data_IF_161496435839
#
_entry.id   IF_161496435839
#
_cell.length_a   1.000
_cell.length_b   1.000
_cell.length_c   1.000
_cell.angle_alpha   90.00
_cell.angle_beta   90.00
_cell.angle_gamma   90.00
#
_symmetry.space_group_name_H-M   'P 1'
#
loop_
_entity.id
_entity.type
_entity.pdbx_description
1 polymer ?
#
# COMPACT_ATOMS: atom_id res chain seq x y z
N UNK A 1 48.39 55.79 34.73
CA UNK A 1 48.61 54.79 33.63
C UNK A 1 48.50 53.34 33.93
N UNK A 2 47.10 52.93 33.82
CA UNK A 2 46.74 51.49 33.98
C UNK A 2 46.53 50.95 32.91
N UNK A 3 47.35 49.72 32.37
CA UNK A 3 47.56 49.27 30.88
C UNK A 3 46.32 48.00 31.14
N UNK A 4 45.36 47.78 30.53
CA UNK A 4 44.22 46.91 30.70
C UNK A 4 44.75 45.49 29.69
N UNK A 5 44.94 44.40 30.12
CA UNK A 5 44.93 43.06 28.85
C UNK A 5 44.12 43.38 28.22
N UNK A 6 44.38 42.80 27.33
CA UNK A 6 42.94 42.53 25.59
C UNK A 6 42.98 40.74 26.02
N UNK A 7 41.98 40.41 26.11
CA UNK A 7 41.50 39.08 25.83
C UNK A 7 41.25 38.69 24.51
N UNK A 8 42.29 37.95 23.70
CA UNK A 8 41.97 37.18 22.62
C UNK A 8 40.84 36.00 22.64
N UNK A 9 39.28 36.50 22.60
CA UNK A 9 38.55 35.45 22.24
C UNK A 9 38.82 34.16 21.16
N UNK A 10 39.59 33.04 20.88
CA UNK A 10 39.46 31.87 20.15
C UNK A 10 38.72 31.82 19.96
N UNK A 11 37.56 31.99 18.33
CA UNK A 11 36.62 31.34 18.27
C UNK A 11 37.16 30.16 17.49
N UNK A 12 36.54 29.07 18.03
CA UNK A 12 36.46 27.64 17.40
C UNK A 12 35.50 27.57 16.06
N UNK A 13 35.77 27.07 15.14
CA UNK A 13 34.99 26.53 14.27
C UNK A 13 34.25 25.31 14.90
N UNK A 14 32.77 25.21 14.92
CA UNK A 14 32.27 24.03 15.04
C UNK A 14 32.08 23.54 13.65
N UNK A 15 32.72 22.42 13.53
CA UNK A 15 32.48 21.25 12.53
C UNK A 15 31.29 20.88 11.98
N UNK A 16 30.91 21.28 11.16
CA UNK A 16 29.39 21.03 10.21
C UNK A 16 29.86 19.36 10.51
N UNK A 17 29.05 18.55 10.89
CA UNK A 17 28.81 17.18 11.16
C UNK A 17 28.05 16.66 9.95
N UNK A 18 28.97 16.33 8.80
CA UNK A 18 28.31 15.64 7.77
C UNK A 18 27.56 14.33 7.58
N UNK A 19 26.20 14.76 7.63
CA UNK A 19 25.50 13.59 7.13
C UNK A 19 25.59 13.04 6.45
N UNK A 20 25.65 11.54 6.39
CA UNK A 20 25.50 10.67 5.20
C UNK A 20 24.28 10.63 4.37
N UNK A 21 24.32 10.92 3.09
CA UNK A 21 22.77 10.87 2.40
C UNK A 21 22.06 9.71 2.60
N UNK A 22 21.15 10.01 2.42
CA UNK A 22 19.90 9.17 2.83
C UNK A 22 19.28 8.81 1.42
N UNK A 23 19.24 7.17 1.39
CA UNK A 23 18.91 6.97 -0.32
C UNK A 23 17.09 6.93 0.14
N UNK A 24 16.68 7.29 -1.06
CA UNK A 24 14.98 7.09 -0.70
C UNK A 24 14.79 6.06 -1.92
N UNK A 25 13.78 5.50 -1.79
CA UNK A 25 13.28 4.42 -2.58
C UNK A 25 12.69 4.79 -3.50
N UNK A 26 12.65 4.17 -4.75
CA UNK A 26 11.96 4.30 -5.84
C UNK A 26 10.49 4.05 -5.99
N UNK A 27 9.66 4.95 -5.96
CA UNK A 27 8.39 4.90 -6.04
C UNK A 27 7.73 4.52 -7.30
N UNK A 28 7.22 3.53 -8.18
CA UNK A 28 6.68 3.43 -9.20
C UNK A 28 4.92 3.55 -9.06
N UNK A 29 4.72 4.83 -9.93
CA UNK A 29 2.56 4.50 -9.86
C UNK A 29 2.29 4.28 -11.53
N UNK A 30 1.62 3.83 -11.12
CA UNK A 30 0.65 3.54 -12.73
C UNK A 30 -0.80 3.65 -12.37
N UNK A 31 -1.63 4.13 -13.30
CA UNK A 31 -3.22 4.17 -13.03
C UNK A 31 -3.91 3.08 -14.09
N UNK A 32 -4.69 2.64 -13.61
CA UNK A 32 -5.55 1.54 -14.57
C UNK A 32 -6.70 1.61 -14.21
N UNK A 33 -7.46 1.98 -15.27
CA UNK A 33 -9.00 2.74 -14.69
C UNK A 33 -9.36 3.32 -13.36
N UNK A 34 -9.88 2.71 -12.49
CA UNK A 34 -10.23 3.31 -11.20
C UNK A 34 -9.18 2.98 -10.26
N UNK A 35 -8.23 2.02 -10.75
CA UNK A 35 -6.77 1.49 -9.72
C UNK A 35 -5.81 2.05 -9.69
N UNK A 36 -4.90 2.30 -8.85
CA UNK A 36 -3.48 2.89 -8.62
C UNK A 36 -2.76 1.55 -7.72
N UNK A 37 -2.11 0.96 -9.17
CA UNK A 37 -0.65 0.24 -9.03
C UNK A 37 0.29 1.08 -8.24
N UNK A 38 0.84 1.11 -7.08
CA UNK A 38 1.91 1.89 -6.39
C UNK A 38 3.02 0.56 -6.00
N UNK A 39 4.20 0.83 -6.56
CA UNK A 39 5.59 -0.39 -6.36
C UNK A 39 6.48 0.78 -5.76
N UNK A 40 7.16 -0.06 -4.72
CA UNK A 40 8.11 0.48 -3.93
C UNK A 40 9.68 -0.43 -3.73
N UNK A 41 10.52 -0.09 -4.39
CA UNK A 41 11.90 -0.88 -4.59
C UNK A 41 12.70 -0.34 -2.92
N UNK A 42 12.83 -1.76 -2.36
CA UNK A 42 13.62 -1.70 -1.59
C UNK A 42 15.06 -1.48 -2.04
N UNK A 43 15.95 -0.50 -1.77
CA UNK A 43 17.52 -0.26 -2.13
C UNK A 43 18.07 -1.28 -1.13
N UNK A 44 18.11 -2.16 -0.39
CA UNK A 44 19.03 -2.94 0.53
C UNK A 44 18.26 -4.64 0.09
N UNK A 45 17.52 -4.93 -0.27
CA UNK A 45 17.07 -6.09 -0.55
C UNK A 45 16.67 -6.36 -2.19
N UNK A 46 16.76 -5.63 -2.73
CA UNK A 46 16.06 -5.00 -4.24
C UNK A 46 14.54 -5.71 -4.92
N UNK A 47 13.63 -5.98 -4.10
CA UNK A 47 12.78 -6.42 -3.32
C UNK A 47 11.76 -5.33 -3.78
N UNK A 48 10.72 -5.71 -4.24
CA UNK A 48 9.06 -4.83 -5.27
C UNK A 48 8.00 -4.78 -4.28
N UNK A 49 7.42 -4.33 -3.35
CA UNK A 49 6.81 -4.39 -3.14
C UNK A 49 5.58 -3.89 -3.38
N UNK A 50 4.54 -4.31 -3.71
CA UNK A 50 3.38 -3.37 -4.91
C UNK A 50 2.31 -3.51 -4.25
N UNK A 51 1.53 -2.21 -4.30
CA UNK A 51 0.06 -2.12 -3.32
C UNK A 51 -1.28 -2.02 -4.90
N UNK A 52 -2.15 -2.51 -4.70
CA UNK A 52 -3.16 -2.05 -6.10
C UNK A 52 -4.37 -1.77 -5.57
N UNK A 53 -4.63 0.01 -5.08
CA UNK A 53 -5.65 0.32 -4.37
C UNK A 53 -6.59 0.87 -5.68
N UNK A 54 -8.06 1.02 -4.97
CA UNK A 54 -8.56 1.75 -5.27
C UNK A 54 -8.92 3.25 -5.39
N UNK A 55 -8.61 3.92 -6.21
CA UNK A 55 -8.64 5.34 -5.98
C UNK A 55 -9.37 6.25 -5.41
N UNK A 56 -10.81 6.09 -5.25
CA UNK A 56 -12.04 6.71 -4.32
C UNK A 56 -11.43 5.79 -2.99
N UNK A 57 -11.48 6.57 -2.45
CA UNK A 57 -11.34 5.88 -0.55
C UNK A 57 -12.97 5.83 0.03
N UNK A 58 -13.08 4.74 0.57
CA UNK A 58 -14.31 4.64 1.70
C UNK A 58 -13.99 5.32 2.29
N UNK A 59 -13.14 5.59 3.46
CA UNK A 59 -13.43 6.74 4.14
C UNK A 59 -11.88 7.17 3.73
N UNK A 60 -11.67 8.43 3.11
CA UNK A 60 -10.50 9.25 3.00
C UNK A 60 -9.64 9.32 3.96
N UNK A 61 -8.27 9.69 4.22
CA UNK A 61 -7.34 9.84 5.36
C UNK A 61 -7.80 11.35 5.69
N UNK A 62 -7.62 11.51 6.89
CA UNK A 62 -7.42 12.72 7.61
C UNK A 62 -5.99 13.29 8.38
N UNK A 63 -5.10 13.46 7.70
CA UNK A 63 -3.59 13.87 7.52
C UNK A 63 -3.49 13.17 8.24
N UNK A 64 -2.35 12.99 9.28
CA UNK A 64 -1.37 12.01 9.32
C UNK A 64 -2.15 11.14 10.89
N UNK A 65 -3.20 11.78 11.43
CA UNK A 65 -3.60 10.93 12.33
C UNK A 65 -4.86 10.31 12.28
N UNK A 66 -5.42 10.09 11.18
CA UNK A 66 -6.09 8.68 10.44
C UNK A 66 -5.85 8.09 9.63
N UNK A 67 -5.56 7.14 8.87
CA UNK A 67 -5.45 6.68 7.99
C UNK A 67 -6.83 6.60 7.07
N UNK A 68 -6.58 6.32 6.24
CA UNK A 68 -7.88 6.05 4.99
C UNK A 68 -7.96 4.81 5.22
N UNK A 69 -9.05 4.62 4.87
CA UNK A 69 -9.87 3.18 4.32
C UNK A 69 -10.00 2.53 2.96
N UNK A 70 -9.43 1.71 2.32
CA UNK A 70 -9.39 1.85 0.91
C UNK A 70 -10.18 0.20 0.55
N UNK A 71 -10.27 -0.25 -0.53
CA UNK A 71 -10.34 -1.06 -1.13
C UNK A 71 -8.76 -1.28 -1.97
N UNK A 72 -8.49 -2.51 -1.70
CA UNK A 72 -7.21 -2.82 -2.18
C UNK A 72 -7.25 -3.84 -2.89
N UNK A 73 -6.66 -4.67 -3.74
CA UNK A 73 -6.53 -6.13 -3.97
C UNK A 73 -5.09 -6.59 -3.97
N UNK A 74 -4.98 -7.11 -2.82
CA UNK A 74 -3.57 -7.97 -2.42
C UNK A 74 -3.48 -9.38 -2.94
N UNK A 75 -1.81 -10.06 -3.25
CA UNK A 75 -1.87 -11.12 -3.48
C UNK A 75 -1.50 -11.87 -2.24
N UNK A 76 -2.18 -13.06 -2.18
CA UNK A 76 -1.88 -13.84 -1.22
C UNK A 76 -1.94 -15.83 -1.44
N UNK A 77 -0.96 -16.11 -1.89
CA UNK A 77 -0.40 -17.42 -2.55
C UNK A 77 -0.82 -17.00 -4.02
N UNK A 78 -0.27 -15.98 -4.25
CA UNK A 78 -0.13 -15.94 -5.75
C UNK A 78 -1.58 -15.70 -6.33
N UNK A 79 -2.60 -15.63 -5.32
CA UNK A 79 -4.14 -15.46 -5.69
C UNK A 79 -4.10 -13.84 -5.81
N UNK A 80 -4.82 -13.11 -6.49
CA UNK A 80 -5.88 -11.41 -6.32
C UNK A 80 -7.29 -11.59 -5.24
N UNK A 81 -6.82 -10.89 -4.28
CA UNK A 81 -7.90 -11.15 -3.15
C UNK A 81 -8.25 -9.57 -2.83
N UNK A 82 -9.36 -9.34 -3.05
CA UNK A 82 -10.11 -8.10 -2.76
C UNK A 82 -9.96 -7.84 -0.85
N UNK A 83 -9.45 -6.42 -0.73
CA UNK A 83 -8.86 -6.09 0.79
C UNK A 83 -9.68 -4.60 0.91
N UNK A 84 -10.30 -4.92 2.19
CA UNK A 84 -10.39 -3.59 2.99
C UNK A 84 -9.34 -3.22 3.75
N UNK A 85 -8.85 -2.54 3.81
CA UNK A 85 -7.58 -1.97 4.15
C UNK A 85 -7.36 -0.72 4.32
N UNK A 86 -6.55 -0.47 6.02
CA UNK A 86 -6.05 0.81 6.29
C UNK A 86 -4.68 0.73 7.01
N UNK A 87 -4.00 1.34 6.29
CA UNK A 87 -2.52 1.20 6.47
C UNK A 87 -1.77 2.32 6.94
N UNK A 88 -0.57 1.81 7.59
CA UNK A 88 0.39 2.64 8.53
C UNK A 88 -0.66 3.33 10.02
N UNK A 89 -1.25 2.42 10.29
CA UNK A 89 -2.02 2.52 11.44
C UNK A 89 -0.76 3.29 12.46
N UNK A 90 -1.26 4.18 13.74
CA UNK A 90 -0.73 4.38 14.76
C UNK A 90 -0.76 3.62 15.96
N UNK A 91 0.26 3.81 16.98
CA UNK A 91 -0.33 3.25 18.34
C UNK A 91 -1.93 3.52 18.86
N UNK A 92 -1.60 5.02 18.84
CA UNK A 92 -3.32 5.97 19.19
C UNK A 92 -4.47 4.79 18.42
N UNK A 93 -3.95 5.19 16.78
CA UNK A 93 -5.08 4.36 16.08
C UNK A 93 -5.02 2.94 16.33
N UNK A 94 -4.58 1.98 16.70
CA UNK A 94 -3.95 0.57 17.21
C UNK A 94 -4.95 0.03 18.54
N UNK A 95 -4.64 1.41 19.78
CA UNK A 95 -5.47 1.33 20.93
C UNK A 95 -6.88 1.30 20.58
N UNK A 96 -7.62 2.47 19.86
CA UNK A 96 -8.57 3.15 19.70
C UNK A 96 -9.22 2.15 18.80
N UNK A 97 -8.45 1.14 17.70
CA UNK A 97 -8.65 0.60 16.59
C UNK A 97 -9.04 -0.91 16.86
N UNK A 98 -8.32 -1.20 17.89
CA UNK A 98 -8.78 -2.85 18.68
C UNK A 98 -10.02 -3.12 19.06
N UNK A 99 -10.69 -1.63 19.66
CA UNK A 99 -11.92 -1.70 19.60
C UNK A 99 -13.07 -1.80 17.96
N UNK A 100 -12.73 -1.10 17.01
CA UNK A 100 -13.23 -0.86 15.93
C UNK A 100 -12.56 -1.99 14.87
N UNK A 101 -11.80 -1.82 14.94
CA UNK A 101 -11.21 -3.28 13.93
C UNK A 101 -11.54 -4.76 14.53
N UNK A 102 -11.95 -5.30 15.97
CA UNK A 102 -13.40 -6.63 15.92
C UNK A 102 -14.48 -6.21 14.97
N UNK A 103 -14.33 -5.10 14.09
CA UNK A 103 -14.83 -5.06 12.84
C UNK A 103 -14.29 -6.01 11.97
N UNK A 104 -15.94 -6.71 10.87
CA UNK A 104 -15.90 -7.17 9.94
C UNK A 104 -16.10 -6.07 8.41
N UNK A 105 -15.52 -5.77 7.58
CA UNK A 105 -16.12 -5.44 6.24
C UNK A 105 -16.81 -6.49 5.45
N UNK A 106 -17.92 -6.38 4.58
CA UNK A 106 -18.49 -6.90 3.54
C UNK A 106 -18.66 -6.29 2.44
N UNK A 107 -18.09 -6.98 1.32
CA UNK A 107 -18.22 -6.69 0.42
C UNK A 107 -19.28 -7.14 -0.85
N UNK A 108 -19.54 -6.56 -1.45
CA UNK A 108 -20.36 -7.35 -2.56
C UNK A 108 -19.94 -7.02 -3.91
N UNK A 109 -19.92 -8.01 -4.93
CA UNK A 109 -19.30 -8.16 -6.26
C UNK A 109 -20.62 -8.04 -7.07
N UNK A 110 -21.18 -6.52 -7.84
CA UNK A 110 -22.12 -6.98 -8.78
C UNK A 110 -23.46 -7.27 -7.73
N UNK A 111 -23.89 -8.54 -8.29
CA UNK A 111 -25.00 -8.95 -8.00
C UNK A 111 -24.84 -10.27 -7.07
N UNK A 112 -23.80 -11.12 -7.08
CA UNK A 112 -23.43 -11.95 -6.08
C UNK A 112 -24.12 -11.89 -4.84
N UNK A 113 -23.57 -13.59 -3.98
CA UNK A 113 -23.34 -13.04 -2.23
C UNK A 113 -22.52 -12.16 -1.90
N UNK A 114 -23.14 -11.02 -0.83
CA UNK A 114 -21.94 -10.63 0.35
C UNK A 114 -21.17 -11.09 0.70
N UNK A 115 -19.62 -10.91 0.50
CA UNK A 115 -18.45 -11.37 1.16
C UNK A 115 -18.77 -11.24 2.74
N UNK A 116 -18.05 -11.64 3.57
CA UNK A 116 -17.85 -11.26 5.55
C UNK A 116 -16.31 -11.07 5.19
N UNK A 117 -15.75 -10.47 4.97
CA UNK A 117 -13.95 -10.03 5.48
C UNK A 117 -13.79 -9.55 6.74
N UNK A 118 -13.33 -10.73 7.45
CA UNK A 118 -13.17 -10.49 9.13
C UNK A 118 -11.84 -9.90 8.79
N UNK A 119 -11.12 -9.05 9.97
CA UNK A 119 -10.06 -8.08 10.03
C UNK A 119 -9.41 -8.72 10.49
N UNK A 120 -7.65 -8.33 10.63
CA UNK A 120 -6.81 -9.17 11.30
C UNK A 120 -5.78 -7.69 11.05
N UNK A 121 -4.70 -7.40 12.39
CA UNK A 121 -3.69 -6.45 11.95
C UNK A 121 -2.10 -7.19 11.54
N UNK A 122 -1.78 -7.04 10.32
CA UNK A 122 -0.92 -7.12 9.92
C UNK A 122 0.44 -6.16 9.90
N UNK A 123 1.29 -6.56 11.17
CA UNK A 123 1.84 -5.52 11.08
C UNK A 123 1.62 -3.80 11.89
N UNK A 124 1.29 -2.79 11.30
CA UNK A 124 0.96 -1.72 11.41
C UNK A 124 -0.02 -1.75 10.26
N UNK A 125 -0.75 -2.49 10.12
CA UNK A 125 -2.32 -2.33 9.06
C UNK A 125 -3.45 -2.85 9.53
N UNK A 126 -4.41 -2.68 9.11
CA UNK A 126 -5.60 -3.68 9.30
C UNK A 126 -5.76 -4.33 7.71
N UNK A 127 -6.19 -5.26 7.82
CA UNK A 127 -6.55 -6.23 6.43
C UNK A 127 -7.58 -7.07 6.69
N UNK A 128 -8.48 -6.61 6.24
CA UNK A 128 -10.15 -7.71 6.00
C UNK A 128 -10.34 -8.30 4.46
N UNK A 129 -9.98 -9.54 5.05
CA UNK A 129 -10.16 -10.63 3.67
C UNK A 129 -11.29 -11.29 3.39
N UNK A 130 -11.80 -11.86 2.40
CA UNK A 130 -12.72 -12.78 2.32
C UNK A 130 -12.12 -14.28 3.10
N UNK A 131 -13.35 -14.76 4.42
CA UNK A 131 -13.20 -15.88 4.70
C UNK A 131 -14.41 -17.33 4.05
N UNK A 132 -14.05 -17.69 4.29
CA UNK A 132 -15.29 -19.05 3.96
C UNK A 132 -15.29 -19.32 2.33
N UNK A 133 -14.71 -18.93 1.65
CA UNK A 133 -14.66 -19.03 0.17
C UNK A 133 -13.43 -18.79 -0.08
N UNK A 134 -13.44 -20.07 -1.29
CA UNK A 134 -11.97 -20.33 -1.89
C UNK A 134 -11.64 -19.29 -2.95
N UNK A 135 -10.36 -19.22 -2.38
CA UNK A 135 -9.73 -17.38 -3.44
C UNK A 135 -10.02 -17.71 -4.53
N UNK A 136 -9.69 -18.77 -5.66
CA UNK A 136 -9.88 -18.87 -6.67
C UNK A 136 -11.59 -18.06 -7.32
N UNK A 137 -12.19 -18.74 -6.67
CA UNK A 137 -13.59 -17.99 -6.94
C UNK A 137 -13.63 -16.60 -6.79
N UNK A 138 -13.09 -16.04 -5.50
CA UNK A 138 -13.15 -14.96 -5.62
C UNK A 138 -12.29 -14.38 -6.38
N UNK A 139 -11.44 -14.57 -6.69
CA UNK A 139 -10.14 -14.22 -7.81
C UNK A 139 -11.40 -13.69 -9.06
N UNK A 140 -11.50 -15.20 -9.44
CA UNK A 140 -12.41 -14.95 -10.78
C UNK A 140 -13.31 -14.13 -11.09
N UNK A 141 -14.48 -13.77 -10.02
CA UNK A 141 -15.51 -12.91 -9.52
C UNK A 141 -14.92 -11.53 -9.38
N UNK A 142 -13.52 -11.66 -8.83
CA UNK A 142 -13.30 -9.81 -8.89
C UNK A 142 -12.66 -9.65 -10.05
N UNK A 143 -12.44 -10.54 -10.96
CA UNK A 143 -11.43 -9.96 -12.33
C UNK A 143 -12.91 -9.90 -13.34
N UNK A 144 -13.81 -10.40 -13.28
CA UNK A 144 -15.17 -9.87 -14.23
C UNK A 144 -16.26 -8.91 -13.71
N UNK A 145 -16.31 -8.85 -12.41
CA UNK A 145 -17.41 -7.56 -11.68
C UNK A 145 -16.83 -6.28 -11.96
N UNK A 146 -18.16 -5.41 -12.56
CA UNK A 146 -17.78 -4.25 -12.89
C UNK A 146 -18.45 -3.22 -11.58
N UNK A 147 -18.75 -3.73 -10.63
CA UNK A 147 -18.95 -2.68 -9.29
C UNK A 147 -18.67 -3.53 -8.19
N UNK A 148 -18.14 -3.20 -6.79
CA UNK A 148 -18.08 -3.43 -5.58
C UNK A 148 -18.95 -2.53 -4.51
N UNK A 149 -20.05 -2.93 -3.77
CA UNK A 149 -20.78 -2.56 -2.67
C UNK A 149 -19.76 -2.52 -1.49
N UNK A 150 -19.28 -1.81 -0.61
CA UNK A 150 -18.60 -2.20 0.30
C UNK A 150 -19.49 -1.56 1.58
N UNK A 151 -19.88 -2.61 2.81
CA UNK A 151 -20.11 -1.80 4.49
C UNK A 151 -19.32 -2.37 5.41
N UNK A 152 -18.74 -1.06 6.01
CA UNK A 152 -17.92 -1.57 7.34
C UNK A 152 -18.80 -1.30 8.35
N UNK A 153 -18.86 -2.72 8.87
CA UNK A 153 -19.37 -3.04 10.13
C UNK A 153 -18.23 -2.99 11.68
N UNK A 154 -18.57 -2.05 12.36
CA UNK A 154 -17.76 -1.62 13.75
C UNK A 154 -18.56 -2.04 14.68
N UNK A 155 -17.92 -2.57 16.00
CA UNK A 155 -18.72 -3.21 17.31
C UNK A 155 -19.33 -2.65 17.27
N UNK A 156 -19.65 -1.17 17.30
CA UNK A 156 -20.66 0.00 18.09
C UNK A 156 -22.30 -0.97 17.27
N UNK A 157 -21.97 -1.16 15.72
CA UNK A 157 -22.70 -0.77 14.86
C UNK A 157 -23.78 -2.47 14.52
N UNK A 158 -22.79 -3.55 15.24
CA UNK A 158 -23.52 -4.76 15.09
C UNK A 158 -24.43 -5.03 15.74
N UNK A 159 -24.96 -4.10 16.91
CA UNK A 159 -26.13 -3.92 18.00
C UNK A 159 -27.30 -3.21 17.18
N UNK A 160 -26.74 -2.53 15.86
CA UNK A 160 -28.06 -1.12 15.26
C UNK A 160 -28.13 -1.22 13.84
N UNK A 161 -27.74 -2.73 13.25
CA UNK A 161 -27.95 -2.59 11.51
C UNK A 161 -27.33 -1.39 11.00
N UNK A 162 -26.90 -1.60 9.91
CA UNK A 162 -26.97 -0.78 8.48
C UNK A 162 -25.92 0.19 8.62
N UNK A 163 -24.54 -0.36 8.48
CA UNK A 163 -23.71 0.47 8.16
C UNK A 163 -23.82 1.33 6.66
N UNK A 164 -22.88 2.57 6.54
CA UNK A 164 -23.19 3.15 5.30
C UNK A 164 -21.94 2.47 3.92
N UNK A 165 -23.20 2.09 2.69
CA UNK A 165 -23.00 1.03 1.89
C UNK A 165 -21.77 2.41 0.95
N UNK A 166 -20.70 1.89 0.24
CA UNK A 166 -20.26 2.48 -0.64
C UNK A 166 -19.92 1.61 -1.50
N UNK A 167 -20.33 2.20 -2.63
CA UNK A 167 -20.08 1.39 -4.15
C UNK A 167 -18.64 2.11 -4.95
N UNK A 168 -17.92 1.56 -5.58
CA UNK A 168 -17.04 1.51 -6.28
C UNK A 168 -16.91 0.64 -7.24
N UNK A 169 -16.76 1.70 -8.79
CA UNK A 169 -16.50 0.87 -9.85
C UNK A 169 -15.42 0.17 -10.18
N UNK A 170 -15.31 -1.43 -10.88
CA UNK A 170 -14.49 -2.15 -11.00
C UNK A 170 -14.07 -2.02 -12.30
N UNK A 171 -14.01 -1.30 -12.99
CA UNK A 171 -14.22 -1.08 -14.54
C UNK A 171 -11.88 -1.71 -14.39
N UNK A 172 -11.47 -2.50 -15.60
CA UNK A 172 -10.37 -2.86 -15.87
C UNK A 172 -9.88 -3.64 -14.87
N UNK A 173 -10.32 -4.28 -13.85
CA UNK A 173 -9.96 -4.96 -12.77
C UNK A 173 -9.00 -6.04 -13.13
N UNK A 174 -9.13 -7.06 -14.52
CA UNK A 174 -8.58 -7.88 -14.75
C UNK A 174 -7.25 -7.26 -15.07
N UNK A 175 -7.09 -6.37 -15.82
CA UNK A 175 -5.34 -5.83 -15.91
C UNK A 175 -5.12 -5.22 -15.13
N UNK A 176 -5.57 -4.62 -14.42
CA UNK A 176 -4.76 -4.16 -13.08
C UNK A 176 -4.19 -5.42 -12.19
N UNK A 177 -5.05 -6.29 -12.18
CA UNK A 177 -5.20 -7.59 -11.54
C UNK A 177 -3.40 -8.37 -12.63
N UNK A 178 -3.76 -8.34 -13.43
CA UNK A 178 -2.52 -8.85 -14.46
C UNK A 178 -1.09 -7.90 -14.38
N UNK A 179 -1.05 -6.76 -13.86
CA UNK A 179 0.00 -5.64 -13.90
C UNK A 179 0.22 -5.81 -12.39
N UNK A 180 -0.36 -6.21 -11.49
CA UNK A 180 0.01 -6.40 -10.23
C UNK A 180 0.60 -7.59 -9.86
N UNK A 181 0.28 -8.43 -10.55
CA UNK A 181 1.04 -10.08 -10.55
C UNK A 181 2.41 -10.11 -11.45
N UNK A 182 2.33 -9.38 -12.16
CA UNK A 182 4.04 -8.96 -13.13
C UNK A 182 4.82 -8.31 -12.26
N UNK A 183 4.62 -7.30 -11.14
CA UNK A 183 4.94 -7.21 -10.49
C UNK A 183 5.34 -7.00 -8.92
N UNK A 184 4.68 -8.00 -9.07
CA UNK A 184 4.42 -8.36 -7.31
C UNK A 184 5.82 -9.46 -6.74
N UNK A 185 5.65 -9.76 -5.59
CA UNK A 185 6.52 -10.27 -4.41
C UNK A 185 7.30 -11.61 -5.66
N UNK A 186 8.00 -11.65 -6.07
CA UNK A 186 8.86 -12.32 -7.01
C UNK A 186 9.13 -11.88 -8.14
N UNK A 187 8.48 -10.76 -9.11
CA UNK A 187 8.77 -10.51 -10.12
C UNK A 187 10.01 -10.28 -9.69
N UNK A 188 11.13 -10.44 -11.74
CA UNK A 188 12.17 -9.54 -11.14
C UNK A 188 12.27 -8.10 -11.35
N UNK A 189 13.26 -7.75 -10.19
CA UNK A 189 13.37 -5.98 -10.11
C UNK A 189 13.46 -5.61 -11.55
N UNK A 190 12.93 -4.45 -11.91
CA UNK A 190 12.57 -3.65 -13.16
C UNK A 190 14.24 -3.31 -13.30
N UNK A 191 14.60 -3.56 -14.57
CA UNK A 191 16.08 -3.30 -15.37
C UNK A 191 16.54 -1.52 -14.57
N UNK A 192 17.66 -2.01 -13.64
CA UNK A 192 18.15 -0.38 -13.05
C UNK A 192 18.65 0.17 -14.58
N UNK A 193 18.40 1.55 -14.69
CA UNK A 193 19.18 2.51 -15.42
C UNK A 193 20.98 1.83 -15.92
N UNK A 194 21.88 1.33 -14.93
CA UNK A 194 23.23 0.47 -14.89
C UNK A 194 22.98 -0.35 -15.44
N UNK A 195 22.12 -1.32 -15.10
CA UNK A 195 21.98 -3.11 -16.00
C UNK A 195 21.35 -2.74 -17.37
N UNK A 196 20.54 -1.57 -17.87
CA UNK A 196 20.37 -1.71 -19.18
C UNK A 196 21.52 -0.80 -19.88
N UNK A 197 22.67 -0.29 -19.26
CA UNK A 197 23.49 0.23 -19.81
C UNK A 197 24.99 -0.82 -19.87
N UNK A 198 24.33 -1.77 -19.15
CA UNK A 198 25.66 -3.02 -19.30
C UNK A 198 25.02 -3.87 -20.54
N UNK A 199 23.73 -4.30 -20.23
CA UNK A 199 23.57 -5.15 -20.88
C UNK A 199 23.43 -4.33 -22.72
N UNK A 200 23.38 -3.40 -22.36
CA UNK A 200 23.67 -2.29 -24.21
C UNK A 200 25.06 -2.41 -24.51
N UNK A 201 25.62 -2.51 -23.82
CA UNK A 201 27.39 -2.77 -23.76
C UNK A 201 27.83 -4.02 -24.28
N UNK A 202 27.09 -4.93 -23.82
CA UNK A 202 27.42 -6.22 -24.16
C UNK A 202 27.32 -6.76 -25.31
N UNK A 203 25.82 -6.11 -26.08
CA UNK A 203 24.88 -6.05 -27.09
C UNK A 203 25.97 -5.31 -28.12
N UNK A 204 26.42 -4.94 -28.00
CA UNK A 204 27.81 -3.79 -28.38
C UNK A 204 29.00 -4.68 -28.69
N UNK A 205 29.26 -5.23 -27.47
CA UNK A 205 30.59 -5.92 -27.96
C UNK A 205 30.29 -7.44 -28.65
N UNK A 206 29.62 -8.24 -28.14
CA UNK A 206 29.20 -9.01 -28.93
C UNK A 206 28.61 -9.20 -30.87
N UNK A 207 28.19 -8.13 -30.95
CA UNK A 207 27.93 -7.86 -32.22
C UNK A 207 28.94 -7.27 -33.29
N UNK A 208 30.01 -7.84 -32.88
CA UNK A 208 31.44 -7.37 -33.81
C UNK A 208 31.98 -9.05 -34.00
#
# INVERSE_FOLDING_TARGET
>A
MRLLPAALAALVPLGALAQAPTVQPAVQTREIGPWLLACIADPITDRTDCTLRHRLWIVPPEGRERPGIALEIVLRDGRALPAVTARALTLADASRGALAFAAAAELRLDQSPALELPCSLEGRDAVCLPAGEPATRVEAALAVASRALVRLRTAARIAGGGGEVYALDLARTAEAIAALKERGPGAPPPPSPARSFLDELERLIRGR
#
